data_IF_574860848932
#
_entry.id   IF_574860848932
#
_cell.length_a   1.000
_cell.length_b   1.000
_cell.length_c   1.000
_cell.angle_alpha   90.00
_cell.angle_beta   90.00
_cell.angle_gamma   90.00
#
_symmetry.space_group_name_H-M   'P 1'
#
loop_
_entity.id
_entity.type
_entity.pdbx_description
1 polymer ?
#
# COMPACT_ATOMS: atom_id res chain seq x y z
N UNK A 1 -1.68 13.29 1.33
CA UNK A 1 -2.92 12.05 0.81
C UNK A 1 -2.30 11.96 -1.09
N UNK A 2 -2.17 10.93 -0.61
CA UNK A 2 -1.19 10.29 -2.32
C UNK A 2 -2.53 9.70 -3.08
N UNK A 3 -2.62 9.86 -4.51
CA UNK A 3 -3.28 9.56 -5.40
C UNK A 3 -2.50 8.55 -5.77
N UNK A 4 -3.34 6.92 -5.97
CA UNK A 4 -2.98 5.88 -7.10
C UNK A 4 -3.72 5.96 -8.54
N UNK A 5 -3.06 6.47 -9.62
CA UNK A 5 -3.48 6.17 -10.54
C UNK A 5 -3.87 4.40 -11.09
N UNK A 6 -4.62 4.29 -11.32
CA UNK A 6 -5.46 2.98 -12.10
C UNK A 6 -5.58 3.05 -13.41
N UNK A 7 -4.88 1.93 -13.95
CA UNK A 7 -5.54 1.26 -15.22
C UNK A 7 -6.23 -0.12 -15.04
N UNK A 8 -6.91 -0.62 -16.24
CA UNK A 8 -7.74 -1.23 -15.99
C UNK A 8 -7.51 -2.21 -17.68
N UNK A 9 -6.95 -3.24 -17.66
CA UNK A 9 -6.75 -4.06 -18.67
C UNK A 9 -7.28 -5.94 -18.31
N UNK A 10 -7.65 -6.38 -19.29
CA UNK A 10 -7.87 -7.80 -19.29
C UNK A 10 -6.96 -8.79 -19.43
N UNK A 11 -7.13 -10.13 -18.42
CA UNK A 11 -6.30 -11.19 -18.39
C UNK A 11 -5.46 -11.50 -19.45
N UNK A 12 -5.94 -11.09 -20.89
CA UNK A 12 -5.02 -11.63 -21.72
C UNK A 12 -3.92 -10.65 -21.74
N UNK A 13 -3.82 -9.20 -21.40
CA UNK A 13 -3.05 -8.68 -21.51
C UNK A 13 -1.58 -9.21 -20.31
N UNK A 14 -1.98 -9.25 -19.28
CA UNK A 14 -0.82 -10.02 -18.63
C UNK A 14 -0.76 -11.30 -19.22
N UNK A 15 -1.07 -12.11 -20.21
CA UNK A 15 -0.06 -12.81 -20.66
C UNK A 15 0.84 -12.44 -22.08
N UNK A 16 0.17 -12.00 -22.06
CA UNK A 16 0.76 -11.48 -23.79
C UNK A 16 1.72 -9.75 -23.88
N UNK A 17 0.66 -8.73 -23.07
CA UNK A 17 1.56 -7.75 -22.46
C UNK A 17 2.21 -7.72 -21.54
N UNK A 18 2.58 -8.56 -20.66
CA UNK A 18 3.16 -8.34 -19.34
C UNK A 18 4.35 -6.90 -19.41
N UNK A 19 5.00 -7.43 -20.39
CA UNK A 19 6.07 -5.97 -20.37
C UNK A 19 5.69 -4.67 -20.31
N UNK A 20 4.66 -5.01 -20.41
CA UNK A 20 3.94 -3.23 -20.77
C UNK A 20 3.30 -3.17 -19.48
N UNK A 21 2.73 -4.17 -18.93
CA UNK A 21 1.95 -4.15 -17.35
C UNK A 21 3.30 -3.64 -16.38
N UNK A 22 4.34 -4.62 -17.03
CA UNK A 22 5.60 -3.89 -15.46
C UNK A 22 5.86 -3.04 -15.98
N UNK A 23 5.85 -2.26 -16.60
CA UNK A 23 6.51 -1.42 -17.49
C UNK A 23 5.51 -0.15 -16.30
N UNK A 24 4.35 -0.12 -16.63
CA UNK A 24 3.44 0.97 -15.85
C UNK A 24 3.54 1.10 -14.43
N UNK A 25 3.55 -0.18 -14.19
CA UNK A 25 3.84 -0.33 -12.62
C UNK A 25 5.14 0.34 -12.07
N UNK A 26 6.05 -0.05 -12.55
CA UNK A 26 7.58 0.73 -12.28
C UNK A 26 7.97 1.66 -12.62
N UNK A 27 7.29 2.45 -13.60
CA UNK A 27 7.94 3.82 -14.00
C UNK A 27 6.74 4.84 -13.94
N UNK A 28 5.70 4.32 -13.87
CA UNK A 28 3.81 5.06 -13.90
C UNK A 28 3.81 4.83 -12.48
N UNK A 29 4.40 4.07 -11.77
CA UNK A 29 3.69 3.77 -10.67
C UNK A 29 2.12 3.75 -10.74
N UNK A 30 1.68 3.16 -11.59
CA UNK A 30 0.45 2.66 -11.77
C UNK A 30 0.14 1.06 -11.58
N UNK A 31 -0.95 1.28 -10.69
CA UNK A 31 -1.62 0.17 -9.94
C UNK A 31 -2.61 -0.15 -11.48
N UNK A 32 -2.64 -1.91 -11.88
CA UNK A 32 -2.91 -2.10 -13.26
C UNK A 32 -3.71 -3.16 -12.53
N UNK A 33 -5.47 -2.95 -12.92
CA UNK A 33 -6.48 -4.31 -12.12
C UNK A 33 -6.85 -5.11 -13.61
N UNK A 34 -6.42 -6.18 -13.36
CA UNK A 34 -6.85 -6.98 -14.23
C UNK A 34 -8.48 -7.79 -14.21
N UNK A 35 -8.56 -7.52 -15.40
CA UNK A 35 -10.24 -7.73 -15.32
C UNK A 35 -10.36 -9.31 -15.96
N UNK A 36 -11.39 -10.05 -15.56
CA UNK A 36 -11.68 -11.27 -16.44
C UNK A 36 -13.47 -11.24 -16.59
N UNK A 37 -13.68 -10.91 -17.56
CA UNK A 37 -15.36 -11.20 -18.13
C UNK A 37 -16.08 -9.39 -17.74
N UNK A 38 -14.52 -9.09 -17.70
CA UNK A 38 -15.34 -7.60 -17.45
C UNK A 38 -15.53 -6.85 -16.04
N UNK A 39 -14.82 -7.75 -15.31
CA UNK A 39 -14.74 -7.65 -13.70
C UNK A 39 -13.39 -8.16 -13.49
N UNK A 40 -13.19 -7.27 -12.27
CA UNK A 40 -11.70 -6.74 -11.41
C UNK A 40 -11.27 -7.85 -11.10
N UNK A 41 -10.44 -8.93 -11.11
CA UNK A 41 -9.72 -9.89 -10.91
C UNK A 41 -8.95 -10.47 -9.98
N UNK A 42 -7.94 -9.10 -10.49
CA UNK A 42 -6.20 -9.20 -9.93
C UNK A 42 -5.85 -7.86 -10.00
N UNK A 43 -4.90 -7.85 -9.12
CA UNK A 43 -3.97 -6.13 -9.17
C UNK A 43 -2.87 -6.62 -9.30
N UNK A 44 -2.51 -5.94 -10.22
CA UNK A 44 -0.84 -5.77 -10.00
C UNK A 44 -0.18 -4.46 -10.32
N UNK A 45 0.77 -4.37 -9.20
CA UNK A 45 1.69 -3.41 -8.78
C UNK A 45 3.11 -3.74 -8.98
N UNK A 46 3.85 -2.88 -8.47
CA UNK A 46 5.50 -2.82 -8.32
C UNK A 46 5.56 -3.64 -7.08
N UNK A 47 6.64 -4.81 -7.01
CA UNK A 47 6.95 -4.93 -5.76
C UNK A 47 7.68 -3.85 -4.73
N UNK A 48 7.82 -2.60 -5.12
CA UNK A 48 8.20 -1.78 -4.13
C UNK A 48 6.86 -0.73 -3.92
N UNK A 49 6.41 -0.58 -4.56
CA UNK A 49 5.05 -0.06 -3.77
C UNK A 49 4.14 -1.13 -3.19
N UNK A 50 3.82 -2.16 -3.66
CA UNK A 50 3.72 -2.86 -2.79
C UNK A 50 4.15 -3.12 -1.48
N UNK A 51 5.19 -2.99 -1.03
CA UNK A 51 5.86 -2.93 0.41
C UNK A 51 5.73 -1.57 0.71
N UNK A 52 5.31 -0.52 0.14
CA UNK A 52 5.72 1.03 0.91
C UNK A 52 3.94 1.12 1.29
N UNK A 53 2.85 0.51 0.49
CA UNK A 53 1.45 0.21 0.63
C UNK A 53 1.49 -0.74 2.19
N UNK A 54 1.98 -1.98 1.81
CA UNK A 54 2.19 -2.97 3.54
C UNK A 54 2.65 -2.26 4.27
N UNK A 55 4.01 -1.32 4.56
CA UNK A 55 4.29 -1.11 5.66
C UNK A 55 3.17 0.39 6.32
N UNK A 56 2.78 1.09 5.33
CA UNK A 56 1.45 2.12 5.52
C UNK A 56 0.47 1.26 6.32
N UNK A 57 0.11 0.39 5.97
CA UNK A 57 -1.00 -0.20 6.86
C UNK A 57 -0.98 -0.97 8.31
N UNK A 58 0.51 -1.47 8.08
CA UNK A 58 1.48 -1.43 9.32
C UNK A 58 1.09 -0.59 10.46
N UNK A 59 1.69 0.86 10.07
CA UNK A 59 1.95 1.89 10.36
C UNK A 59 0.38 2.13 11.26
N UNK A 60 -0.13 2.34 10.30
CA UNK A 60 -2.03 2.51 11.03
C UNK A 60 -2.27 1.47 11.72
N UNK A 61 -2.26 0.52 11.49
CA UNK A 61 -2.89 -0.68 12.67
C UNK A 61 -1.42 -0.45 13.91
N UNK A 62 -0.92 0.00 14.13
CA UNK A 62 0.02 0.60 15.22
C UNK A 62 -0.75 1.43 15.68
N UNK A 63 -0.48 3.11 14.91
CA UNK A 63 -1.41 3.95 15.49
C UNK A 63 -2.81 4.04 16.40
N UNK A 64 -3.19 2.80 15.46
CA UNK A 64 -4.86 2.24 16.13
C UNK A 64 -5.14 1.68 17.35
N UNK A 65 -4.03 0.36 16.94
CA UNK A 65 -3.77 0.16 18.76
C UNK A 65 -3.31 1.55 20.02
N UNK A 66 -2.46 2.01 19.56
CA UNK A 66 -2.08 2.89 20.44
C UNK A 66 -3.07 4.30 20.57
N UNK A 67 -4.27 4.03 20.52
CA UNK A 67 -5.81 4.86 20.06
C UNK A 67 -6.31 4.16 21.36
N UNK A 68 -6.74 2.73 20.93
CA UNK A 68 -7.23 2.25 21.83
C UNK A 68 -6.62 1.88 23.34
N UNK A 69 -5.21 2.04 23.57
CA UNK A 69 -4.47 1.88 24.56
C UNK A 69 -5.05 3.10 25.32
N UNK A 70 -4.69 4.53 24.92
CA UNK A 70 -5.00 5.27 25.52
C UNK A 70 -6.73 5.16 26.01
N UNK A 71 -7.67 4.60 25.04
CA UNK A 71 -8.91 5.06 25.89
C UNK A 71 -9.44 3.83 26.44
N UNK A 72 -8.40 2.81 26.75
CA UNK A 72 -8.52 2.11 28.05
C UNK A 72 -7.48 2.55 29.39
N UNK A 73 -7.42 3.89 29.43
CA UNK A 73 -6.21 4.46 30.75
C UNK A 73 -4.71 3.47 30.54
N UNK A 74 -4.85 2.98 29.53
CA UNK A 74 -3.72 2.26 30.04
C UNK A 74 -2.20 3.39 29.63
N UNK A 75 -1.42 3.58 30.51
CA UNK A 75 -0.51 4.68 30.80
C UNK A 75 0.66 4.50 29.63
N UNK A 76 0.47 3.98 28.49
CA UNK A 76 1.87 4.21 27.66
C UNK A 76 2.05 4.94 27.54
N UNK A 77 3.42 5.88 27.59
CA UNK A 77 3.67 7.39 26.82
C UNK A 77 3.87 7.26 25.75
N UNK A 78 2.63 8.04 25.28
CA UNK A 78 2.10 8.22 23.87
C UNK A 78 3.02 8.78 22.95
N UNK A 79 4.04 9.57 23.59
CA UNK A 79 4.40 10.44 23.28
C UNK A 79 5.81 9.50 22.85
N UNK A 80 6.13 8.61 23.39
CA UNK A 80 7.35 7.66 23.32
C UNK A 80 6.64 6.83 21.81
N UNK A 81 6.15 6.74 22.09
CA UNK A 81 5.49 5.78 20.72
C UNK A 81 5.46 6.53 19.63
N UNK A 82 4.87 7.56 19.33
CA UNK A 82 4.80 8.84 18.40
C UNK A 82 6.24 9.22 17.82
N UNK A 83 7.19 8.99 18.56
CA UNK A 83 8.39 9.58 18.37
C UNK A 83 8.89 8.08 17.79
N UNK A 84 8.85 7.06 18.28
CA UNK A 84 9.27 5.73 17.62
C UNK A 84 8.29 5.40 15.98
N UNK A 85 7.67 6.11 16.37
CA UNK A 85 6.84 5.93 14.76
C UNK A 85 7.62 7.40 13.77
N UNK A 86 7.56 8.25 14.06
CA UNK A 86 8.30 9.07 13.45
C UNK A 86 9.71 8.92 12.88
N UNK A 87 10.91 8.26 13.51
CA UNK A 87 12.11 7.49 13.66
C UNK A 87 11.78 6.48 12.34
N UNK A 88 10.65 5.78 12.46
CA UNK A 88 10.56 4.47 11.32
C UNK A 88 10.40 5.44 10.28
N UNK A 89 9.43 6.25 9.97
CA UNK A 89 8.78 7.06 9.09
C UNK A 89 10.06 7.91 8.01
N UNK A 90 11.33 8.45 9.15
CA UNK A 90 12.59 9.25 8.68
C UNK A 90 13.40 7.76 8.47
N UNK A 91 13.37 6.84 8.20
CA UNK A 91 14.30 6.24 7.87
C UNK A 91 14.05 5.15 6.53
N UNK A 92 13.22 5.90 5.84
CA UNK A 92 12.90 6.13 4.67
C UNK A 92 13.85 6.84 3.41
#
# INVERSE_FOLDING_TARGET
MFAIQETIRPSADLRNHYNEISKQCHEDNEVVIITVNGRGDTVTLSYEEYKRMKSRLELLEILAEADDDVRNERVAPIKDTFDDLRAMLKEK
#
